data_IF_747167884771
#
_entry.id   IF_747167884771
#
_cell.length_a   1.000
_cell.length_b   1.000
_cell.length_c   1.000
_cell.angle_alpha   90.00
_cell.angle_beta   90.00
_cell.angle_gamma   90.00
#
_symmetry.space_group_name_H-M   'P 1'
#
loop_
_entity.id
_entity.type
_entity.pdbx_description
1 polymer ?
#
# COMPACT_ATOMS: atom_id res chain seq x y z
N UNK A 1 23.83 6.52 -23.24
CA UNK A 1 22.53 7.01 -23.13
C UNK A 1 21.33 6.92 -22.53
N UNK A 2 21.15 7.64 -21.88
CA UNK A 2 20.63 7.48 -20.67
C UNK A 2 19.25 6.62 -20.21
N UNK A 3 19.01 5.92 -19.77
CA UNK A 3 17.38 5.63 -19.69
C UNK A 3 17.25 5.90 -17.86
N UNK A 4 17.40 7.38 -18.07
CA UNK A 4 16.74 7.88 -16.66
C UNK A 4 15.49 8.02 -17.09
N UNK A 5 14.70 7.67 -17.23
CA UNK A 5 12.63 8.07 -17.38
C UNK A 5 12.01 7.30 -16.27
N UNK A 6 11.16 8.15 -15.15
CA UNK A 6 10.21 7.90 -14.42
C UNK A 6 10.50 6.97 -12.95
N UNK A 7 10.91 7.78 -12.14
CA UNK A 7 10.59 7.61 -10.43
C UNK A 7 11.56 8.84 -9.73
N UNK A 8 12.23 9.46 -10.16
CA UNK A 8 12.46 10.67 -9.57
C UNK A 8 11.72 12.18 -8.93
N UNK A 9 10.79 12.15 -8.73
CA UNK A 9 10.31 13.31 -7.16
C UNK A 9 9.20 12.31 -6.63
N UNK A 10 10.12 12.24 -5.57
CA UNK A 10 9.71 12.52 -3.67
C UNK A 10 10.18 11.53 -2.73
N UNK A 11 11.50 10.91 -3.00
CA UNK A 11 12.10 10.40 -1.99
C UNK A 11 13.07 10.67 -1.53
N UNK A 12 13.39 12.14 -0.91
CA UNK A 12 13.84 12.46 0.19
C UNK A 12 14.03 11.76 0.98
N UNK A 13 14.81 10.46 1.28
CA UNK A 13 15.07 9.99 2.27
C UNK A 13 15.73 10.23 3.13
N UNK A 14 15.17 10.73 4.26
CA UNK A 14 16.13 11.46 5.73
C UNK A 14 15.08 11.32 6.75
N UNK A 15 15.69 9.77 7.76
CA UNK A 15 15.31 9.61 8.67
C UNK A 15 15.33 10.91 9.78
N UNK A 16 16.07 11.79 9.76
CA UNK A 16 15.38 12.88 11.00
C UNK A 16 14.23 13.89 10.31
N UNK A 17 13.74 14.08 9.10
CA UNK A 17 12.74 14.34 8.43
C UNK A 17 11.35 13.51 9.11
N UNK A 18 11.20 12.30 8.95
CA UNK A 18 10.36 11.38 9.46
C UNK A 18 10.34 11.65 10.91
N UNK A 19 11.69 11.47 11.46
CA UNK A 19 11.21 11.74 13.34
C UNK A 19 10.81 12.75 14.10
N UNK A 20 11.19 14.16 12.78
CA UNK A 20 11.17 16.02 13.30
C UNK A 20 9.14 15.36 13.12
N UNK A 21 8.98 15.11 11.87
CA UNK A 21 6.97 15.20 11.88
C UNK A 21 6.82 14.32 12.67
N UNK A 22 6.97 12.80 12.79
CA UNK A 22 6.66 12.70 14.58
C UNK A 22 6.40 13.16 15.64
N UNK A 23 7.72 13.85 15.83
CA UNK A 23 7.54 15.20 17.13
C UNK A 23 7.01 15.61 17.46
N UNK A 24 7.06 16.73 16.15
CA UNK A 24 5.99 17.68 15.53
C UNK A 24 4.37 17.66 15.89
N UNK A 25 4.30 16.87 15.62
CA UNK A 25 3.04 16.36 15.41
C UNK A 25 2.52 15.47 16.56
N UNK A 26 3.34 15.06 17.59
CA UNK A 26 3.17 14.04 18.56
C UNK A 26 2.32 12.41 18.07
N UNK A 27 2.92 12.17 16.84
CA UNK A 27 2.93 11.09 16.64
C UNK A 27 4.18 10.02 16.92
N UNK A 28 3.40 8.92 17.15
CA UNK A 28 4.40 7.57 17.32
C UNK A 28 5.11 6.93 15.98
N UNK A 29 4.25 6.71 15.03
CA UNK A 29 4.28 5.69 14.16
C UNK A 29 3.51 6.31 12.78
N UNK A 30 4.05 6.09 11.36
CA UNK A 30 3.37 6.82 10.10
C UNK A 30 3.19 5.22 9.46
N UNK A 31 1.78 5.01 8.85
CA UNK A 31 2.18 4.07 7.75
C UNK A 31 1.80 4.73 6.65
N UNK A 32 2.38 4.04 5.61
CA UNK A 32 2.05 4.29 4.41
C UNK A 32 1.93 3.10 3.27
N UNK A 33 1.82 3.45 2.26
CA UNK A 33 1.88 2.79 1.00
C UNK A 33 2.33 2.81 -0.03
N UNK A 34 1.71 2.52 -1.46
CA UNK A 34 1.73 3.30 -2.69
C UNK A 34 3.60 3.05 -3.38
N UNK A 35 4.57 2.45 -2.24
CA UNK A 35 5.61 1.85 -2.83
C UNK A 35 5.77 0.31 -2.62
N UNK A 36 5.88 -0.32 -3.89
CA UNK A 36 6.22 -1.54 -3.93
C UNK A 36 7.61 -1.84 -3.09
N UNK A 37 7.04 -3.22 -1.99
CA UNK A 37 8.25 -3.58 -1.35
C UNK A 37 8.33 -5.19 -1.14
N UNK A 38 9.36 -5.41 -1.35
CA UNK A 38 9.69 -6.83 -1.53
C UNK A 38 8.91 -8.25 -0.57
N UNK A 39 9.27 -7.40 0.72
CA UNK A 39 8.21 -8.58 1.56
C UNK A 39 6.38 -8.25 1.83
N UNK A 40 5.95 -6.99 1.59
CA UNK A 40 4.42 -6.13 1.11
C UNK A 40 4.82 -5.15 2.75
N UNK A 41 5.69 -5.34 2.91
CA UNK A 41 6.10 -4.48 4.64
C UNK A 41 7.66 -3.42 4.10
N UNK A 42 7.90 -3.00 4.92
CA UNK A 42 9.43 -2.45 5.37
C UNK A 42 9.01 -1.10 5.81
N UNK A 43 10.17 -1.52 7.16
CA UNK A 43 10.29 -0.33 8.23
C UNK A 43 11.59 0.61 8.11
N UNK A 44 11.20 2.32 8.14
CA UNK A 44 11.97 2.75 7.71
C UNK A 44 12.24 3.97 9.04
N UNK A 45 13.24 4.54 9.58
CA UNK A 45 13.51 5.72 10.45
C UNK A 45 13.29 4.85 12.05
N UNK A 46 13.62 4.16 12.18
CA UNK A 46 14.02 3.16 13.33
C UNK A 46 12.96 2.66 13.44
N UNK A 47 12.07 2.42 12.68
CA UNK A 47 10.15 1.83 12.72
C UNK A 47 9.55 2.80 13.09
N UNK A 48 9.86 4.00 12.59
CA UNK A 48 8.68 5.07 12.92
C UNK A 48 8.07 5.40 11.39
N UNK A 49 8.34 5.06 10.63
CA UNK A 49 7.62 4.61 9.33
C UNK A 49 7.76 3.34 8.75
N UNK A 50 6.50 2.85 8.42
CA UNK A 50 6.42 1.75 7.81
C UNK A 50 5.61 1.69 6.52
N UNK A 51 6.05 1.40 5.47
CA UNK A 51 5.77 0.70 4.26
C UNK A 51 4.95 0.08 4.28
N UNK A 52 3.46 -0.31 3.56
CA UNK A 52 3.07 -1.46 3.46
C UNK A 52 2.24 -1.78 2.00
N UNK A 53 2.21 -2.92 1.29
CA UNK A 53 1.92 -2.86 0.26
C UNK A 53 1.12 -4.24 0.12
N UNK A 54 0.46 -4.65 -0.23
CA UNK A 54 -0.85 -5.66 -0.36
C UNK A 54 -0.80 -6.95 -1.79
N UNK A 55 -0.38 -5.96 -2.44
CA UNK A 55 -0.70 -6.32 -3.93
C UNK A 55 0.55 -7.62 -3.83
N UNK A 56 0.66 -8.88 -3.83
CA UNK A 56 1.31 -9.76 -4.31
C UNK A 56 1.78 -9.70 -5.59
N UNK A 57 2.92 -10.00 -5.94
CA UNK A 57 3.19 -9.89 -7.60
C UNK A 57 3.42 -8.99 -8.70
N UNK A 58 3.15 -7.66 -7.92
CA UNK A 58 2.23 -6.19 -8.41
C UNK A 58 3.23 -6.44 -10.36
N UNK A 59 1.90 -5.75 -11.03
CA UNK A 59 1.75 -5.74 -12.44
C UNK A 59 1.90 -7.35 -12.84
N UNK A 60 2.54 -8.13 -11.92
CA UNK A 60 2.90 -10.10 -12.80
C UNK A 60 4.28 -9.78 -13.07
N UNK A 61 5.44 -8.69 -12.31
CA UNK A 61 6.56 -9.10 -12.64
C UNK A 61 7.70 -8.69 -11.38
N UNK A 62 7.16 -7.74 -10.32
CA UNK A 62 7.66 -7.82 -9.65
C UNK A 62 8.37 -8.99 -8.51
N UNK A 63 7.32 -10.01 -8.08
CA UNK A 63 7.47 -11.13 -7.61
C UNK A 63 7.66 -11.09 -5.92
N UNK A 64 7.39 -9.59 -5.59
CA UNK A 64 6.56 -9.15 -4.06
C UNK A 64 6.09 -10.24 -3.35
N UNK A 65 5.85 -10.31 -2.13
CA UNK A 65 4.86 -10.73 -1.34
C UNK A 65 3.80 -9.17 -1.24
N UNK A 66 2.59 -9.53 -0.67
CA UNK A 66 1.71 -8.90 0.14
C UNK A 66 1.84 -9.04 1.29
N UNK A 67 1.67 -7.72 2.38
CA UNK A 67 1.14 -7.80 3.60
C UNK A 67 0.35 -7.20 3.93
N UNK A 68 -0.61 -7.66 5.37
CA UNK A 68 -1.72 -7.13 6.18
C UNK A 68 -0.97 -6.50 7.54
N UNK A 69 -1.21 -5.41 8.04
CA UNK A 69 -0.53 -4.82 9.47
C UNK A 69 -1.95 -5.48 10.44
N UNK A 70 -1.75 -5.96 11.62
CA UNK A 70 -2.42 -6.14 12.25
C UNK A 70 -1.63 -5.06 13.68
N UNK A 71 -2.64 -4.29 13.96
CA UNK A 71 -2.26 -2.82 15.04
C UNK A 71 -2.82 -3.73 16.23
N UNK A 72 -1.98 -3.72 16.99
CA UNK A 72 -2.65 -3.99 18.59
C UNK A 72 -2.48 -2.70 19.49
N UNK A 73 -2.48 -3.29 20.93
CA UNK A 73 -2.87 -2.05 21.98
C UNK A 73 -0.77 -1.43 22.33
N UNK A 74 -0.69 -0.79 22.61
CA UNK A 74 0.39 0.07 22.65
C UNK A 74 1.22 -0.22 21.84
N UNK A 75 0.31 0.11 20.36
CA UNK A 75 1.14 0.15 18.71
C UNK A 75 1.81 -0.72 18.64
N UNK A 76 1.47 -2.02 19.16
CA UNK A 76 2.27 -3.29 18.92
C UNK A 76 1.67 -3.78 17.39
N UNK A 77 2.72 -3.93 16.42
CA UNK A 77 1.96 -4.07 15.15
C UNK A 77 3.07 -5.55 14.61
N UNK A 78 2.34 -6.07 14.06
CA UNK A 78 2.08 -7.69 13.55
C UNK A 78 2.19 -7.64 11.84
N UNK A 79 3.10 -8.01 11.32
CA UNK A 79 3.13 -8.18 10.16
C UNK A 79 2.20 -9.25 9.58
N UNK A 80 1.42 -9.55 8.77
CA UNK A 80 0.79 -11.14 8.33
C UNK A 80 1.47 -11.25 6.96
N UNK A 81 2.04 -11.61 6.16
CA UNK A 81 2.26 -12.14 5.34
C UNK A 81 1.83 -12.91 3.95
N UNK A 82 1.43 -12.34 2.41
CA UNK A 82 0.42 -12.98 1.85
C UNK A 82 1.36 -13.22 0.68
N UNK A 83 2.00 -14.54 0.33
CA UNK A 83 2.70 -15.19 -0.64
C UNK A 83 2.03 -15.33 -2.16
N UNK A 84 2.94 -14.74 -3.31
CA UNK A 84 1.98 -14.82 -4.41
C UNK A 84 1.79 -16.57 -4.59
N UNK A 85 1.06 -16.70 -5.17
CA UNK A 85 1.07 -18.26 -5.69
C UNK A 85 2.15 -18.59 -6.55
N UNK A 86 2.79 -19.99 -6.33
CA UNK A 86 3.69 -20.19 -7.38
C UNK A 86 3.31 -20.50 -8.07
N UNK A 87 4.10 -20.01 -9.36
CA UNK A 87 3.58 -20.36 -10.73
C UNK A 87 3.01 -21.82 -11.07
N UNK A 88 2.08 -21.81 -11.81
CA UNK A 88 1.13 -23.34 -11.86
C UNK A 88 2.67 -23.90 -12.51
N UNK A 89 2.07 -25.42 -12.25
CA UNK A 89 3.39 -26.62 -12.38
C UNK A 89 2.34 -26.74 -13.90
N UNK A 90 3.84 -26.63 -15.10
CA UNK A 90 3.05 -26.64 -16.25
C UNK A 90 2.03 -26.18 -16.87
N UNK A 91 1.70 -24.75 -17.97
CA UNK A 91 1.21 -24.90 -18.84
C UNK A 91 1.93 -24.06 -20.15
N UNK A 92 2.45 -24.64 -21.36
CA UNK A 92 3.11 -23.90 -22.21
C UNK A 92 3.02 -23.02 -22.66
N UNK A 93 2.93 -21.18 -22.16
CA UNK A 93 3.26 -19.91 -22.56
C UNK A 93 1.59 -19.63 -23.37
N UNK A 94 0.37 -20.51 -23.58
CA UNK A 94 -0.72 -19.80 -24.66
C UNK A 94 -1.89 -20.90 -24.21
N UNK A 95 -1.94 -20.74 -23.05
CA UNK A 95 -3.44 -21.71 -22.49
C UNK A 95 -4.55 -20.38 -22.70
N UNK A 96 -5.57 -20.52 -23.50
CA UNK A 96 -6.30 -19.62 -23.49
C UNK A 96 -7.53 -19.26 -22.06
N UNK A 97 -7.33 -19.85 -21.20
CA UNK A 97 -7.91 -19.94 -19.66
C UNK A 97 -7.62 -18.87 -19.16
N UNK A 98 -6.35 -18.63 -18.64
CA UNK A 98 -5.29 -17.56 -18.55
C UNK A 98 -6.08 -16.19 -19.10
N UNK A 99 -6.11 -16.18 -20.29
CA UNK A 99 -6.67 -14.88 -20.96
C UNK A 99 -7.90 -14.52 -20.33
N UNK A 100 -8.92 -15.60 -20.41
CA UNK A 100 -10.29 -15.13 -19.76
C UNK A 100 -10.05 -14.96 -18.26
N UNK A 101 -8.80 -15.59 -17.89
CA UNK A 101 -8.77 -14.99 -16.43
C UNK A 101 -8.40 -13.35 -15.55
N UNK A 102 -7.38 -13.05 -16.93
CA UNK A 102 -6.92 -11.78 -16.70
C UNK A 102 -7.75 -10.72 -17.20
N UNK A 103 -8.64 -11.14 -18.21
CA UNK A 103 -10.15 -10.47 -18.67
C UNK A 103 -11.46 -10.32 -17.12
N UNK A 104 -11.48 -11.43 -16.59
CA UNK A 104 -12.46 -11.37 -15.73
C UNK A 104 -12.03 -10.25 -14.62
N UNK A 105 -10.55 -10.12 -14.29
CA UNK A 105 -9.92 -9.57 -13.09
C UNK A 105 -10.07 -8.24 -13.61
N UNK A 106 -9.94 -7.81 -14.96
CA UNK A 106 -9.98 -6.30 -15.13
C UNK A 106 -11.79 -6.13 -15.85
N UNK A 107 -12.35 -6.93 -16.00
CA UNK A 107 -13.43 -6.32 -16.19
C UNK A 107 -13.94 -5.89 -14.32
N UNK A 108 -14.21 -6.97 -13.31
CA UNK A 108 -14.05 -6.11 -12.43
C UNK A 108 -13.82 -4.82 -11.55
N UNK A 109 -12.57 -4.64 -12.34
CA UNK A 109 -11.95 -3.75 -11.91
C UNK A 109 -12.34 -2.29 -12.53
N UNK A 110 -13.13 -2.78 -13.98
CA UNK A 110 -13.63 -1.42 -14.41
C UNK A 110 -15.27 -1.41 -13.56
N UNK A 111 -15.82 -2.35 -13.19
CA UNK A 111 -16.89 -1.99 -12.30
C UNK A 111 -16.91 -1.57 -11.05
N UNK A 112 -15.57 -1.67 -10.74
CA UNK A 112 -15.59 -0.99 -8.87
C UNK A 112 -16.19 -0.13 -8.89
N UNK A 113 -17.03 0.69 -7.99
CA UNK A 113 -17.50 1.76 -7.77
C UNK A 113 -16.05 2.84 -7.25
N UNK A 114 -16.00 3.76 -7.87
CA UNK A 114 -15.33 5.12 -7.69
C UNK A 114 -14.55 5.20 -6.03
N UNK A 115 -13.42 5.44 -5.82
CA UNK A 115 -12.96 5.35 -4.45
C UNK A 115 -13.71 6.40 -3.45
N UNK A 116 -14.58 6.74 -2.99
CA UNK A 116 -15.13 8.17 -2.31
C UNK A 116 -14.55 8.36 -2.38
N UNK A 117 -14.76 10.48 -2.45
CA UNK A 117 -14.50 11.39 -2.50
C UNK A 117 -13.60 11.56 -1.02
N UNK A 118 -12.89 11.60 -0.25
CA UNK A 118 -11.94 11.53 1.05
C UNK A 118 -12.88 13.32 1.32
N UNK A 119 -13.69 12.99 2.06
CA UNK A 119 -14.36 14.31 2.79
C UNK A 119 -13.43 15.08 2.99
N UNK A 120 -13.40 16.62 1.99
CA UNK A 120 -12.92 17.85 2.43
C UNK A 120 -12.94 18.00 3.96
N UNK A 121 -11.80 18.27 5.00
CA UNK A 121 -12.70 18.42 6.73
C UNK A 121 -13.13 19.70 6.34
N UNK A 122 -14.76 19.97 7.18
CA UNK A 122 -15.19 21.09 7.20
C UNK A 122 -14.26 21.61 8.20
N UNK A 123 -14.27 22.86 7.99
CA UNK A 123 -13.74 24.20 8.59
C UNK A 123 -14.80 23.88 9.98
N UNK A 124 -14.04 24.59 11.34
CA UNK A 124 -15.16 23.97 12.91
C UNK A 124 -15.89 25.55 12.95
N UNK A 125 -17.10 25.15 12.11
CA UNK A 125 -18.68 25.79 12.18
C UNK A 125 -19.83 24.97 12.11
N UNK A 126 -20.08 24.29 12.67
CA UNK A 126 -21.46 23.93 13.35
C UNK A 126 -21.45 22.87 14.87
N UNK A 127 -20.88 23.15 16.25
CA UNK A 127 -21.28 22.46 17.01
C UNK A 127 -22.43 22.43 17.28
N UNK A 128 -23.59 21.49 16.25
CA UNK A 128 -24.83 20.90 17.05
C UNK A 128 -25.48 20.02 16.46
N UNK A 129 -24.63 19.25 15.35
CA UNK A 129 -25.19 18.13 14.44
C UNK A 129 -24.87 17.17 15.40
N UNK A 130 -26.43 16.54 16.04
CA UNK A 130 -26.61 15.05 16.73
C UNK A 130 -26.17 14.09 15.65
N UNK A 131 -25.21 13.82 14.92
CA UNK A 131 -24.75 12.63 14.20
C UNK A 131 -24.12 11.71 14.63
N UNK A 132 -23.34 11.44 15.81
CA UNK A 132 -22.90 10.04 16.29
C UNK A 132 -23.44 9.72 17.99
N UNK A 133 -24.09 8.57 17.23
CA UNK A 133 -24.50 7.45 18.34
C UNK A 133 -23.23 6.34 17.26
#
# INVERSE_FOLDING_TARGET
MSNESMLAYDVISFPDRVTDFCKKNKLQLIIRAHECVMDGFERFAQGQLITLFSATNYCGTANNAGAILVVGRGLVVVPKLIHPLPPPLQSPETSPERVIDDAWMQELNIQRPPTPTRGRPQPDLDRNSLAYI
#
